data_IF_813351929455
#
_entry.id   IF_813351929455
#
_cell.length_a   1.000
_cell.length_b   1.000
_cell.length_c   1.000
_cell.angle_alpha   90.00
_cell.angle_beta   90.00
_cell.angle_gamma   90.00
#
_symmetry.space_group_name_H-M   'P 1'
#
loop_
_entity.id
_entity.type
_entity.pdbx_description
1 polymer ?
#
# COMPACT_ATOMS: atom_id res chain seq x y z
N UNK A 1 12.29 -64.80 11.61
CA UNK A 1 12.14 -64.84 10.28
C UNK A 1 11.64 -64.42 9.67
N UNK A 2 11.30 -63.22 8.95
CA UNK A 2 10.00 -62.62 8.03
C UNK A 2 10.66 -61.87 6.98
N UNK A 3 11.17 -62.41 5.95
CA UNK A 3 11.97 -61.69 4.71
C UNK A 3 10.72 -60.64 3.96
N UNK A 4 10.74 -59.43 4.22
CA UNK A 4 9.91 -58.35 3.40
C UNK A 4 11.03 -58.53 1.86
N UNK A 5 10.46 -58.31 0.72
CA UNK A 5 10.70 -58.43 -0.48
C UNK A 5 11.09 -56.69 -0.22
N UNK A 6 12.77 -56.90 -0.75
CA UNK A 6 12.88 -54.80 -1.04
C UNK A 6 12.42 -54.57 -2.58
N UNK A 7 11.00 -53.78 -2.52
CA UNK A 7 10.74 -52.77 -3.94
C UNK A 7 11.63 -51.94 -4.50
N UNK A 8 11.75 -52.34 -5.14
CA UNK A 8 12.47 -51.15 -6.37
C UNK A 8 11.73 -49.97 -6.70
N UNK A 9 13.15 -49.21 -6.09
CA UNK A 9 12.80 -47.59 -6.35
C UNK A 9 12.37 -47.07 -7.97
N UNK A 10 11.50 -47.19 -8.06
CA UNK A 10 10.54 -46.39 -9.40
C UNK A 10 11.73 -45.41 -9.59
N UNK A 11 12.66 -44.59 -10.88
CA UNK A 11 13.18 -43.79 -10.71
C UNK A 11 12.22 -42.56 -11.36
N UNK A 12 12.17 -41.52 -9.93
CA UNK A 12 11.19 -40.51 -10.87
C UNK A 12 11.84 -39.99 -12.08
N UNK A 13 10.18 -40.41 -12.68
CA UNK A 13 10.11 -40.25 -13.97
C UNK A 13 10.12 -38.61 -14.23
N UNK A 14 11.12 -38.08 -14.54
CA UNK A 14 11.26 -36.48 -15.48
C UNK A 14 9.99 -36.27 -16.26
N UNK A 15 9.00 -35.55 -15.58
CA UNK A 15 8.22 -34.96 -16.08
C UNK A 15 8.72 -34.11 -17.13
N UNK A 16 8.44 -33.94 -18.08
CA UNK A 16 9.59 -32.72 -19.53
C UNK A 16 9.22 -31.44 -18.79
N UNK A 17 9.70 -31.19 -18.48
CA UNK A 17 9.87 -29.06 -18.32
C UNK A 17 8.72 -28.58 -19.06
N UNK A 18 7.89 -28.26 -19.23
CA UNK A 18 6.95 -27.86 -19.68
C UNK A 18 7.25 -26.46 -20.77
N UNK A 19 7.46 -25.86 -21.60
CA UNK A 19 8.10 -24.48 -21.61
C UNK A 19 6.59 -23.96 -22.32
N UNK A 20 6.56 -22.45 -21.75
CA UNK A 20 5.56 -21.37 -22.65
C UNK A 20 6.33 -20.49 -23.56
N UNK A 21 5.86 -20.79 -24.66
CA UNK A 21 6.53 -19.15 -25.40
C UNK A 21 5.30 -18.29 -25.52
N UNK A 22 5.64 -17.08 -25.16
CA UNK A 22 4.53 -15.84 -25.72
C UNK A 22 5.42 -14.58 -25.82
N UNK A 23 4.64 -13.52 -26.16
CA UNK A 23 5.09 -12.16 -26.68
C UNK A 23 4.95 -11.27 -25.53
N UNK A 24 6.61 -10.99 -24.95
CA UNK A 24 6.07 -9.62 -24.03
C UNK A 24 6.86 -8.66 -24.25
N UNK A 25 6.34 -7.71 -24.13
CA UNK A 25 6.50 -6.14 -24.96
C UNK A 25 7.08 -6.44 -26.45
N UNK A 26 6.54 -6.71 -27.31
CA UNK A 26 6.75 -7.15 -29.13
C UNK A 26 7.74 -8.29 -29.01
N UNK A 27 8.28 -9.01 -28.10
CA UNK A 27 9.73 -9.63 -27.75
C UNK A 27 9.46 -11.13 -27.56
N UNK A 28 9.65 -11.94 -28.51
CA UNK A 28 9.08 -13.05 -28.34
C UNK A 28 9.75 -13.67 -26.87
N UNK A 29 9.54 -14.40 -25.89
CA UNK A 29 10.13 -14.96 -25.17
C UNK A 29 9.55 -16.75 -24.52
N UNK A 30 10.53 -17.02 -23.32
CA UNK A 30 10.55 -18.51 -23.51
C UNK A 30 10.76 -18.66 -22.25
N UNK A 31 10.14 -19.55 -21.41
CA UNK A 31 9.95 -19.58 -19.98
C UNK A 31 9.73 -21.06 -19.56
N UNK A 32 10.27 -21.26 -18.70
CA UNK A 32 10.09 -22.78 -18.09
C UNK A 32 9.01 -22.46 -17.17
N UNK A 33 7.68 -23.63 -17.58
CA UNK A 33 6.84 -23.29 -16.42
C UNK A 33 6.36 -24.74 -15.84
N UNK A 34 7.20 -24.58 -14.54
CA UNK A 34 7.32 -25.55 -13.24
C UNK A 34 6.00 -25.35 -12.54
N UNK A 35 4.75 -24.47 -12.89
CA UNK A 35 3.53 -23.79 -12.02
C UNK A 35 3.57 -22.37 -11.65
N UNK A 36 4.53 -21.61 -12.22
CA UNK A 36 4.32 -20.27 -12.41
C UNK A 36 3.28 -19.73 -12.65
N UNK A 37 2.94 -18.41 -11.57
CA UNK A 37 1.70 -17.47 -11.72
C UNK A 37 2.58 -16.54 -12.93
N UNK A 38 1.74 -15.91 -14.08
CA UNK A 38 2.85 -14.94 -14.80
C UNK A 38 3.79 -13.74 -13.87
N UNK A 39 3.12 -13.03 -12.60
CA UNK A 39 3.97 -12.04 -11.89
C UNK A 39 5.52 -12.69 -11.78
N UNK A 40 5.37 -14.28 -11.15
CA UNK A 40 6.70 -15.20 -10.73
C UNK A 40 7.47 -14.99 -12.25
N UNK A 41 7.04 -15.43 -13.06
CA UNK A 41 7.62 -15.35 -14.35
C UNK A 41 8.49 -13.74 -14.74
N UNK A 42 7.52 -12.90 -15.00
CA UNK A 42 7.82 -11.42 -15.21
C UNK A 42 8.71 -10.77 -14.03
N UNK A 43 8.68 -11.49 -12.95
CA UNK A 43 9.52 -10.78 -12.11
C UNK A 43 10.80 -11.26 -11.74
N UNK A 44 10.77 -12.62 -12.07
CA UNK A 44 12.19 -13.59 -12.01
C UNK A 44 12.77 -14.08 -12.76
N UNK A 45 12.52 -14.81 -13.74
CA UNK A 45 13.44 -15.03 -15.19
C UNK A 45 13.66 -13.94 -16.15
N UNK A 46 12.58 -13.10 -16.26
CA UNK A 46 11.73 -11.72 -17.41
C UNK A 46 12.54 -10.81 -16.91
N UNK A 47 12.69 -10.50 -15.43
CA UNK A 47 13.57 -9.62 -14.61
C UNK A 47 12.77 -8.05 -15.05
N UNK A 48 11.32 -8.23 -15.22
CA UNK A 48 10.49 -6.99 -15.64
C UNK A 48 10.15 -6.46 -13.74
N UNK A 49 10.75 -5.38 -13.70
CA UNK A 49 10.41 -4.70 -12.47
C UNK A 49 9.11 -3.57 -12.32
N UNK A 50 8.63 -3.14 -13.23
CA UNK A 50 7.90 -2.29 -13.42
C UNK A 50 6.19 -2.93 -13.29
N UNK A 51 5.87 -4.71 -13.19
CA UNK A 51 5.10 -5.04 -12.63
C UNK A 51 5.01 -5.73 -11.27
N UNK A 52 4.75 -4.96 -10.06
CA UNK A 52 4.87 -4.98 -8.69
C UNK A 52 3.95 -6.07 -7.82
N UNK A 53 4.37 -6.50 -7.17
CA UNK A 53 3.95 -7.71 -6.12
C UNK A 53 3.62 -7.06 -4.64
N UNK A 54 2.48 -6.85 -4.50
CA UNK A 54 1.77 -5.81 -3.55
C UNK A 54 0.91 -6.93 -2.80
N UNK A 55 0.69 -7.75 -2.94
CA UNK A 55 -0.20 -8.61 -2.54
C UNK A 55 -0.35 -10.05 -2.75
N UNK A 56 0.54 -10.60 -3.39
CA UNK A 56 0.52 -12.23 -4.36
C UNK A 56 0.54 -13.10 -3.35
N UNK A 57 -0.17 -14.07 -3.86
CA UNK A 57 -1.08 -14.56 -5.00
C UNK A 57 -2.54 -13.82 -4.58
N UNK A 58 -3.16 -12.93 -4.09
CA UNK A 58 -4.32 -12.46 -3.59
C UNK A 58 -5.02 -11.95 -5.16
N UNK A 59 -4.19 -11.17 -5.53
CA UNK A 59 -5.44 -10.64 -6.90
C UNK A 59 -6.33 -9.37 -6.52
N UNK A 60 -5.54 -8.84 -5.27
CA UNK A 60 -6.73 -7.64 -4.58
C UNK A 60 -6.15 -6.51 -5.25
N UNK A 61 -4.73 -5.86 -5.45
CA UNK A 61 -4.13 -4.65 -5.10
C UNK A 61 -4.01 -4.15 -6.60
N UNK A 62 -4.27 -4.77 -7.80
CA UNK A 62 -4.11 -4.60 -9.10
C UNK A 62 -2.22 -4.38 -9.24
N UNK A 63 -1.34 -3.74 -8.58
CA UNK A 63 -0.27 -3.68 -8.88
C UNK A 63 0.46 -4.38 -9.76
N UNK A 64 -0.04 -5.23 -9.68
CA UNK A 64 0.75 -6.52 -10.96
C UNK A 64 -0.51 -6.33 -12.61
N UNK A 65 -0.86 -5.51 -12.80
CA UNK A 65 -1.59 -5.48 -14.27
C UNK A 65 -1.09 -5.28 -15.08
N UNK A 66 -1.19 -6.12 -16.29
CA UNK A 66 -0.35 -6.40 -17.16
C UNK A 66 -1.94 -6.31 -18.52
N UNK A 67 -1.62 -6.24 -20.05
CA UNK A 67 -2.03 -6.44 -20.74
C UNK A 67 -1.96 -7.50 -21.73
N UNK A 68 -3.12 -8.50 -21.49
CA UNK A 68 -3.06 -9.88 -22.04
C UNK A 68 -4.12 -9.79 -23.43
N UNK A 69 -3.43 -9.92 -24.54
CA UNK A 69 -4.54 -9.57 -25.69
C UNK A 69 -4.96 -8.33 -25.51
N UNK A 70 -4.28 -7.03 -25.20
CA UNK A 70 -4.98 -6.08 -25.27
C UNK A 70 -6.08 -5.82 -24.00
N UNK A 71 -6.45 -6.65 -23.26
CA UNK A 71 -7.22 -7.03 -21.84
C UNK A 71 -6.12 -6.89 -20.42
N UNK A 72 -6.91 -5.73 -19.86
CA UNK A 72 -5.51 -6.34 -18.36
C UNK A 72 -6.20 -7.25 -17.89
N UNK A 73 -5.28 -7.65 -17.05
CA UNK A 73 -4.89 -8.83 -15.91
C UNK A 73 -4.00 -8.68 -15.18
N UNK A 74 -4.54 -9.32 -13.68
CA UNK A 74 -3.79 -9.25 -12.78
C UNK A 74 -3.11 -10.35 -13.05
N UNK A 75 -1.07 -10.22 -12.81
CA UNK A 75 -0.25 -11.40 -13.54
C UNK A 75 -0.48 -12.58 -12.33
N UNK A 76 -0.77 -12.09 -10.68
CA UNK A 76 -0.42 -12.61 -9.78
C UNK A 76 -1.19 -14.21 -9.15
N UNK A 77 -2.55 -13.74 -10.09
CA UNK A 77 -3.39 -14.94 -9.95
C UNK A 77 -3.59 -15.60 -11.57
N UNK A 78 -2.87 -15.16 -12.87
CA UNK A 78 -2.80 -15.40 -13.69
C UNK A 78 -2.06 -16.83 -14.24
N UNK A 79 -2.31 -17.98 -14.21
CA UNK A 79 -1.03 -19.03 -14.54
C UNK A 79 -0.02 -18.90 -15.72
N UNK A 80 0.78 -19.02 -15.47
CA UNK A 80 1.56 -18.87 -16.66
C UNK A 80 1.33 -19.52 -18.24
N UNK A 81 1.00 -20.74 -18.19
CA UNK A 81 0.70 -21.63 -19.45
C UNK A 81 -1.02 -20.98 -19.53
N UNK A 82 -1.25 -19.66 -19.76
CA UNK A 82 -2.43 -19.43 -20.02
C UNK A 82 -2.13 -18.14 -20.97
N UNK A 83 -1.01 -17.46 -21.06
CA UNK A 83 -0.78 -16.73 -22.15
C UNK A 83 0.05 -17.37 -22.96
N UNK A 84 0.54 -18.90 -23.35
CA UNK A 84 1.08 -19.25 -24.20
C UNK A 84 0.44 -19.18 -25.53
N UNK A 85 1.69 -17.97 -26.64
CA UNK A 85 1.09 -17.83 -27.87
C UNK A 85 0.28 -16.39 -27.60
N UNK A 86 0.13 -15.37 -26.73
CA UNK A 86 -0.47 -14.69 -26.45
C UNK A 86 0.44 -13.24 -26.55
N UNK A 87 -0.18 -12.17 -26.40
CA UNK A 87 0.96 -11.26 -26.51
C UNK A 87 0.20 -10.50 -24.92
N UNK A 88 1.80 -10.26 -24.19
CA UNK A 88 1.46 -9.50 -22.64
C UNK A 88 2.29 -8.71 -23.26
N UNK A 89 1.34 -7.13 -22.54
CA UNK A 89 2.22 -5.45 -22.58
C UNK A 89 2.09 -5.52 -21.33
N UNK A 90 3.40 -5.19 -20.69
CA UNK A 90 3.64 -4.54 -19.19
C UNK A 90 3.70 -2.63 -19.45
N UNK A 91 3.61 -2.23 -18.52
CA UNK A 91 4.04 -0.68 -18.15
C UNK A 91 5.21 -0.19 -19.53
N UNK A 92 6.56 -1.11 -19.21
CA UNK A 92 7.58 -0.55 -19.97
C UNK A 92 7.22 -1.05 -21.56
N UNK A 93 6.18 -1.89 -22.15
CA UNK A 93 5.95 -2.21 -23.31
C UNK A 93 4.39 -1.31 -23.95
N UNK A 94 3.90 -0.60 -23.00
CA UNK A 94 3.34 0.79 -23.75
C UNK A 94 4.19 2.02 -24.79
N UNK A 95 3.05 2.18 -25.64
CA UNK A 95 4.06 3.43 -26.42
C UNK A 95 4.97 4.07 -26.05
N UNK A 96 5.95 4.61 -26.05
CA UNK A 96 6.87 5.93 -25.17
C UNK A 96 5.83 7.43 -25.01
N UNK A 97 5.31 7.20 -26.61
CA UNK A 97 4.25 8.95 -26.51
C UNK A 97 3.04 8.86 -25.29
N UNK A 98 2.77 7.33 -24.95
CA UNK A 98 1.39 6.61 -24.14
C UNK A 98 1.83 6.96 -22.66
N UNK A 99 2.93 6.47 -22.66
CA UNK A 99 3.84 6.34 -21.25
C UNK A 99 4.13 7.97 -20.38
N UNK A 100 4.50 8.46 -21.76
CA UNK A 100 5.05 9.68 -21.04
C UNK A 100 3.65 11.06 -21.27
N UNK A 101 2.63 10.84 -21.51
CA UNK A 101 1.09 11.12 -21.80
C UNK A 101 0.83 10.79 -20.19
N UNK A 102 0.71 9.51 -20.07
CA UNK A 102 0.18 9.13 -18.68
C UNK A 102 1.37 9.56 -17.12
N UNK A 103 2.37 9.28 -18.08
CA UNK A 103 4.03 10.08 -16.51
C UNK A 103 3.27 11.83 -16.04
N UNK A 104 3.16 12.63 -17.02
CA UNK A 104 2.94 13.90 -16.95
C UNK A 104 1.71 13.95 -16.00
N UNK A 105 0.26 13.61 -16.62
CA UNK A 105 -0.33 13.77 -15.97
C UNK A 105 -0.89 13.48 -14.71
N UNK A 106 0.12 12.28 -13.99
CA UNK A 106 0.13 11.76 -12.93
C UNK A 106 1.04 12.62 -12.44
N UNK A 107 2.36 13.11 -12.15
CA UNK A 107 3.44 14.37 -11.82
C UNK A 107 2.24 15.54 -11.79
N UNK A 108 1.41 15.95 -12.02
CA UNK A 108 0.79 17.31 -12.72
C UNK A 108 -0.33 17.87 -11.55
N UNK A 109 -0.71 16.51 -11.37
CA UNK A 109 -2.55 16.47 -10.33
C UNK A 109 -1.37 15.47 -8.98
N UNK A 110 -0.22 15.18 -9.12
CA UNK A 110 0.30 14.40 -7.58
C UNK A 110 -0.03 13.35 -7.57
N UNK A 111 -0.58 12.76 -8.64
CA UNK A 111 -1.12 10.93 -8.57
C UNK A 111 -0.36 10.01 -8.29
N UNK A 112 0.76 9.98 -7.96
CA UNK A 112 2.07 9.18 -7.74
C UNK A 112 2.71 9.41 -6.63
N UNK A 113 3.41 8.81 -5.38
CA UNK A 113 3.72 9.42 -4.44
C UNK A 113 4.80 8.66 -4.38
N UNK A 114 4.63 7.28 -3.97
CA UNK A 114 5.62 6.54 -3.95
C UNK A 114 6.53 5.43 -5.26
N UNK A 115 5.40 5.29 -5.94
CA UNK A 115 5.35 5.18 -7.33
C UNK A 115 5.04 3.12 -7.57
N UNK A 116 4.90 2.68 -6.21
CA UNK A 116 4.39 1.67 -6.34
C UNK A 116 3.72 0.95 -6.72
N UNK A 117 1.93 1.47 -7.14
CA UNK A 117 0.73 1.69 -7.73
C UNK A 117 0.87 1.82 -9.47
N UNK A 118 1.98 2.73 -9.17
CA UNK A 118 1.33 3.87 -10.31
C UNK A 118 1.50 2.86 -11.79
N UNK A 119 2.45 1.99 -11.96
CA UNK A 119 2.42 1.57 -13.27
C UNK A 119 1.34 0.21 -13.66
N UNK A 120 0.56 -0.58 -11.99
CA UNK A 120 -0.53 -1.12 -13.08
C UNK A 120 -1.86 -0.42 -12.60
N UNK A 121 -1.63 0.69 -12.57
CA UNK A 121 -3.03 1.69 -12.43
C UNK A 121 -3.05 2.29 -13.65
N UNK A 122 -1.88 2.67 -14.47
CA UNK A 122 -1.80 3.58 -15.80
C UNK A 122 -2.20 2.15 -17.01
N UNK A 123 -1.23 1.01 -16.66
CA UNK A 123 -2.08 -0.20 -17.48
C UNK A 123 -3.56 -0.56 -17.52
N UNK A 124 -4.21 -0.40 -16.31
CA UNK A 124 -5.63 -0.52 -15.93
C UNK A 124 -6.20 0.82 -16.93
N UNK A 125 -6.03 1.90 -17.06
CA UNK A 125 -6.42 3.10 -17.17
C UNK A 125 -6.56 2.99 -19.00
N UNK A 126 -4.90 2.42 -19.11
CA UNK A 126 -4.89 2.89 -20.91
C UNK A 126 -5.85 1.49 -21.14
N UNK A 127 -6.29 0.54 -20.63
CA UNK A 127 -7.16 -0.60 -21.28
C UNK A 127 -8.33 0.08 -21.23
N UNK A 128 -8.77 0.50 -20.23
CA UNK A 128 -10.15 1.90 -20.23
C UNK A 128 -10.30 2.56 -21.77
N UNK A 129 -9.17 3.19 -21.78
CA UNK A 129 -8.50 4.29 -23.00
C UNK A 129 -8.90 3.68 -23.69
N UNK A 130 -8.53 2.10 -24.30
CA UNK A 130 -8.67 1.18 -25.71
C UNK A 130 -9.65 0.99 -25.96
N UNK A 131 -10.66 0.89 -24.58
CA UNK A 131 -11.65 0.09 -25.07
C UNK A 131 -12.64 1.16 -25.51
N UNK A 132 -12.67 2.31 -24.93
CA UNK A 132 -13.62 3.25 -25.03
C UNK A 132 -13.41 3.95 -26.97
N UNK A 133 -11.81 3.81 -27.00
CA UNK A 133 -11.78 4.55 -28.55
C UNK A 133 -12.72 3.33 -29.54
N UNK A 134 -12.38 2.54 -29.28
CA UNK A 134 -13.39 1.22 -30.09
C UNK A 134 -15.06 0.93 -29.82
N UNK A 135 -15.23 1.13 -28.64
CA UNK A 135 -16.95 2.10 -28.28
C UNK A 135 -17.39 2.35 -29.41
N UNK A 136 -19.05 2.03 -30.27
CA UNK A 136 -19.96 2.75 -30.53
C UNK A 136 -19.92 4.36 -30.35
N UNK A 137 -19.95 4.56 -29.23
CA UNK A 137 -19.78 5.51 -28.60
C UNK A 137 -18.65 6.52 -28.10
N UNK A 138 -17.44 5.95 -28.74
CA UNK A 138 -16.15 6.78 -28.26
C UNK A 138 -16.09 7.43 -26.84
N UNK A 139 -15.31 8.41 -26.92
CA UNK A 139 -14.96 8.67 -25.57
C UNK A 139 -16.13 8.98 -24.93
N UNK A 140 -17.03 9.51 -25.52
CA UNK A 140 -18.11 9.95 -25.13
C UNK A 140 -19.18 9.23 -24.45
N UNK A 141 -18.48 8.09 -24.80
CA UNK A 141 -19.11 6.34 -24.16
C UNK A 141 -18.78 6.33 -22.62
N UNK A 142 -17.75 6.85 -21.73
CA UNK A 142 -17.26 6.30 -20.82
C UNK A 142 -18.01 7.61 -19.73
N UNK A 143 -18.96 6.89 -19.22
CA UNK A 143 -19.85 7.14 -18.02
C UNK A 143 -19.22 7.26 -16.96
N UNK A 144 -20.15 8.15 -16.32
CA UNK A 144 -19.71 8.96 -14.81
C UNK A 144 -19.54 7.34 -14.05
N UNK A 145 -17.96 8.07 -13.63
CA UNK A 145 -17.63 6.71 -12.25
C UNK A 145 -16.84 5.64 -13.49
N UNK A 146 -16.45 5.80 -14.72
CA UNK A 146 -15.89 4.47 -15.11
C UNK A 146 -14.61 4.54 -14.89
N UNK A 147 -13.57 5.34 -14.81
CA UNK A 147 -12.53 5.76 -13.73
C UNK A 147 -12.35 5.10 -12.29
N UNK A 148 -13.31 5.16 -11.53
CA UNK A 148 -13.69 4.49 -10.39
C UNK A 148 -13.87 3.19 -10.37
N UNK A 149 -14.60 2.75 -11.40
CA UNK A 149 -15.18 1.50 -11.56
C UNK A 149 -13.75 0.22 -11.74
N UNK A 150 -13.07 1.30 -12.86
CA UNK A 150 -12.22 0.61 -13.61
C UNK A 150 -11.04 0.20 -12.45
N UNK A 151 -10.84 1.05 -11.79
CA UNK A 151 -10.30 0.98 -10.18
C UNK A 151 -10.26 0.25 -9.20
N UNK A 152 -11.83 -0.33 -9.28
CA UNK A 152 -12.45 -0.51 -8.12
C UNK A 152 -11.18 -1.81 -7.43
N UNK A 153 -10.46 -2.67 -8.21
CA UNK A 153 -9.57 -3.79 -7.41
C UNK A 153 -8.21 -3.01 -8.10
N UNK A 154 -8.10 -2.05 -7.60
CA UNK A 154 -6.05 -1.32 -7.39
C UNK A 154 -6.36 -0.79 -6.03
N UNK A 155 -5.59 -0.21 -5.32
CA UNK A 155 -5.28 0.59 -4.44
C UNK A 155 -3.87 1.17 -4.18
N UNK A 156 -4.30 1.83 -4.01
CA UNK A 156 -3.22 2.84 -3.45
C UNK A 156 -3.14 3.64 -2.59
N UNK A 157 -2.36 3.69 -1.52
CA UNK A 157 -2.37 4.40 0.19
C UNK A 157 -1.58 5.92 0.59
N UNK A 158 -0.90 6.13 -0.87
CA UNK A 158 -0.30 7.21 -0.66
C UNK A 158 -1.22 8.96 -1.09
N UNK A 159 -1.76 8.17 -2.37
CA UNK A 159 -2.18 10.02 -2.47
C UNK A 159 -4.00 9.84 -2.52
N UNK A 160 -5.15 9.27 -2.07
CA UNK A 160 -6.40 9.23 -1.43
C UNK A 160 -7.21 9.05 -2.77
N UNK A 161 -6.57 8.27 -3.56
CA UNK A 161 -7.07 8.55 -5.02
C UNK A 161 -7.74 10.04 -6.17
N UNK A 162 -8.29 10.62 -4.80
CA UNK A 162 -8.65 12.06 -6.21
C UNK A 162 -7.78 12.52 -7.23
N UNK A 163 -6.69 12.70 -6.77
CA UNK A 163 -5.57 12.64 -7.83
C UNK A 163 -5.70 11.83 -8.85
N UNK A 164 -5.52 10.41 -8.64
CA UNK A 164 -5.45 9.78 -9.82
C UNK A 164 -6.99 9.60 -10.51
N UNK A 165 -7.97 10.08 -9.69
CA UNK A 165 -8.81 10.34 -10.94
C UNK A 165 -8.93 11.38 -11.66
N UNK A 166 -8.33 12.28 -11.16
CA UNK A 166 -8.09 13.60 -11.69
C UNK A 166 -7.14 13.53 -12.72
N UNK A 167 -5.93 12.97 -13.08
CA UNK A 167 -4.74 12.91 -13.70
C UNK A 167 -5.96 11.64 -14.94
N UNK A 168 -6.71 10.73 -14.59
CA UNK A 168 -7.43 10.13 -15.67
C UNK A 168 -8.41 10.68 -16.46
N UNK A 169 -9.06 11.67 -15.64
CA UNK A 169 -10.26 11.88 -16.32
C UNK A 169 -9.22 12.81 -17.59
N UNK A 170 -8.32 13.54 -17.13
CA UNK A 170 -7.44 14.63 -18.21
C UNK A 170 -7.44 13.49 -19.23
N UNK A 171 -6.61 12.53 -19.37
CA UNK A 171 -6.32 11.80 -19.98
C UNK A 171 -7.03 10.66 -20.61
N UNK A 172 -8.10 10.75 -20.23
CA UNK A 172 -9.11 10.28 -20.78
C UNK A 172 -10.20 11.51 -22.12
N UNK A 173 -10.17 12.52 -21.50
CA UNK A 173 -10.87 13.81 -22.44
C UNK A 173 -12.31 14.18 -22.14
N UNK A 174 -11.96 13.57 -20.41
CA UNK A 174 -13.31 13.62 -19.58
C UNK A 174 -13.55 15.45 -19.86
N UNK A 175 -14.82 15.99 -20.21
CA UNK A 175 -14.91 17.54 -19.69
C UNK A 175 -15.32 17.45 -18.43
N UNK A 176 -14.58 17.03 -17.52
CA UNK A 176 -14.36 18.02 -16.12
C UNK A 176 -15.17 18.97 -15.95
N UNK A 177 -16.63 18.29 -14.70
CA UNK A 177 -16.78 19.88 -14.26
C UNK A 177 -16.33 20.91 -13.77
N UNK A 178 -16.01 22.08 -13.97
CA UNK A 178 -14.81 22.96 -13.74
C UNK A 178 -15.17 22.83 -12.23
N UNK A 179 -14.29 22.05 -11.68
CA UNK A 179 -13.33 22.56 -9.95
C UNK A 179 -12.20 23.05 -10.65
N UNK A 180 -12.25 24.09 -11.40
CA UNK A 180 -11.21 25.32 -11.23
C UNK A 180 -10.22 25.34 -9.77
N UNK A 181 -9.80 24.17 -9.35
CA UNK A 181 -8.77 23.81 -8.76
C UNK A 181 -7.57 24.49 -9.89
N UNK A 182 -7.14 25.73 -9.45
CA UNK A 182 -5.93 26.45 -10.05
C UNK A 182 -5.01 25.24 -10.01
N UNK A 183 -4.80 24.05 -10.72
CA UNK A 183 -3.36 23.45 -10.55
C UNK A 183 -2.24 23.76 -11.24
N UNK A 184 -1.28 24.46 -10.53
CA UNK A 184 -0.06 24.74 -10.67
C UNK A 184 0.31 24.16 -11.69
N UNK A 185 0.72 24.27 -13.10
CA UNK A 185 0.78 24.13 -14.27
C UNK A 185 1.72 23.26 -13.98
N UNK A 186 2.44 22.44 -15.47
CA UNK A 186 3.69 21.20 -15.56
C UNK A 186 4.70 21.73 -15.48
N UNK A 187 5.39 23.13 -15.09
CA UNK A 187 6.23 24.09 -15.27
C UNK A 187 6.54 24.93 -14.17
N UNK A 188 5.82 24.66 -13.49
CA UNK A 188 5.90 26.18 -11.72
C UNK A 188 6.99 25.10 -10.93
N UNK A 189 7.84 26.02 -11.42
CA UNK A 189 9.32 26.34 -10.72
C UNK A 189 9.36 26.29 -9.42
N UNK A 190 8.59 26.50 -8.79
CA UNK A 190 8.14 26.98 -6.66
C UNK A 190 8.16 25.65 -6.66
N UNK A 191 7.75 24.50 -7.21
CA UNK A 191 8.21 23.17 -6.92
C UNK A 191 9.63 22.43 -5.66
N UNK A 192 9.94 22.95 -4.64
CA UNK A 192 11.32 22.39 -3.80
C UNK A 192 11.48 21.19 -4.22
N UNK A 193 12.02 20.50 -4.88
CA UNK A 193 12.30 19.45 -5.02
C UNK A 193 13.53 18.38 -4.09
N UNK A 194 14.53 19.35 -3.92
CA UNK A 194 15.02 19.29 -2.57
C UNK A 194 14.55 18.88 -1.26
N UNK A 195 12.98 19.58 -1.01
CA UNK A 195 12.50 19.57 0.38
C UNK A 195 11.56 18.29 -0.13
N UNK A 196 10.88 17.80 -0.99
CA UNK A 196 10.30 16.68 -1.10
C UNK A 196 11.23 15.71 -1.08
N UNK A 197 12.52 15.39 -1.68
CA UNK A 197 13.32 14.84 -1.45
C UNK A 197 14.20 14.63 0.01
N UNK A 198 14.44 15.72 1.00
CA UNK A 198 14.71 15.80 1.95
C UNK A 198 13.36 15.45 3.02
N UNK A 199 12.02 15.21 2.81
CA UNK A 199 11.29 14.49 3.41
C UNK A 199 11.09 13.24 4.07
N UNK A 200 11.43 12.44 2.90
CA UNK A 200 11.85 10.93 2.77
C UNK A 200 13.11 10.28 3.71
N UNK A 201 14.18 11.09 3.84
CA UNK A 201 14.98 11.30 4.59
C UNK A 201 14.88 11.48 6.30
N UNK A 202 13.91 12.15 6.47
CA UNK A 202 13.60 12.64 7.21
C UNK A 202 12.79 11.44 8.62
N UNK A 203 12.42 10.29 7.37
CA UNK A 203 11.40 9.24 8.16
C UNK A 203 12.18 8.44 7.64
N UNK A 204 13.54 8.50 7.43
CA UNK A 204 14.75 7.42 7.61
C UNK A 204 14.54 6.42 6.08
N UNK A 205 13.91 6.82 5.22
CA UNK A 205 14.02 6.48 3.83
C UNK A 205 15.23 6.99 3.07
N UNK A 206 15.01 6.35 1.71
CA UNK A 206 16.16 6.83 0.88
C UNK A 206 15.26 8.44 0.20
N UNK A 207 15.72 9.56 -0.32
CA UNK A 207 15.74 10.48 -0.75
C UNK A 207 14.48 9.91 -1.59
N UNK A 208 13.68 10.80 -1.72
CA UNK A 208 11.91 10.49 -2.59
C UNK A 208 12.46 11.00 -3.94
N UNK A 209 12.47 10.16 -5.11
CA UNK A 209 12.16 10.71 -6.60
C UNK A 209 10.88 11.06 -6.79
N UNK A 210 11.20 12.36 -7.64
CA UNK A 210 9.65 13.18 -8.34
C UNK A 210 9.82 13.22 -9.64
N UNK A 211 8.85 12.51 -10.65
CA UNK A 211 8.74 12.86 -11.50
C UNK A 211 8.30 11.65 -12.68
N UNK A 212 8.35 11.12 -13.72
CA UNK A 212 7.81 10.10 -14.62
C UNK A 212 8.77 8.79 -14.16
N UNK A 213 10.26 8.52 -13.44
CA UNK A 213 10.56 7.23 -13.00
C UNK A 213 9.37 6.77 -12.06
N UNK A 214 9.04 8.08 -10.74
CA UNK A 214 8.03 7.54 -9.88
C UNK A 214 6.74 7.01 -10.67
N UNK A 215 6.00 7.32 -11.76
CA UNK A 215 5.24 6.83 -12.79
C UNK A 215 5.11 5.25 -12.59
N UNK A 216 6.60 5.36 -13.29
CA UNK A 216 7.23 4.05 -13.95
C UNK A 216 7.52 3.04 -13.09
N UNK A 217 7.41 3.19 -11.89
CA UNK A 217 7.83 2.71 -10.58
C UNK A 217 9.18 2.31 -10.29
N UNK A 218 10.43 3.16 -11.14
CA UNK A 218 11.70 2.62 -10.92
C UNK A 218 12.36 3.47 -10.24
N UNK A 219 11.82 3.63 -8.72
CA UNK A 219 12.42 4.40 -7.51
C UNK A 219 13.53 3.96 -6.60
N UNK A 220 13.49 2.14 -6.87
CA UNK A 220 14.62 1.40 -6.52
C UNK A 220 14.12 0.95 -4.72
N UNK A 221 13.26 0.13 -4.95
CA UNK A 221 12.53 -0.48 -4.25
C UNK A 221 13.43 -1.75 -4.17
N UNK A 222 13.55 -1.67 -2.46
CA UNK A 222 14.24 -3.22 -2.13
C UNK A 222 14.49 -4.55 -3.33
N UNK A 223 12.90 -4.60 -3.30
CA UNK A 223 13.06 -6.15 -3.98
C UNK A 223 13.13 -6.11 -5.65
N UNK A 224 13.49 -4.77 -6.10
CA UNK A 224 13.72 -4.38 -7.24
C UNK A 224 15.16 -4.35 -7.83
N UNK A 225 16.06 -3.96 -6.72
CA UNK A 225 17.15 -3.44 -6.26
C UNK A 225 18.13 -4.73 -5.69
N UNK A 226 17.56 -5.87 -5.62
CA UNK A 226 18.13 -7.19 -5.29
C UNK A 226 19.28 -7.82 -6.11
N UNK A 227 20.77 -7.78 -6.07
CA UNK A 227 21.60 -8.25 -6.37
C UNK A 227 20.94 -10.27 -7.04
N UNK A 228 21.48 -9.44 -8.27
CA UNK A 228 21.24 -11.45 -9.32
C UNK A 228 21.41 -12.19 -8.43
N UNK A 229 21.15 -13.32 -8.49
CA UNK A 229 21.25 -14.36 -7.89
C UNK A 229 21.33 -14.81 -6.27
N UNK A 230 20.83 -13.62 -5.46
CA UNK A 230 20.79 -13.51 -4.02
C UNK A 230 19.65 -14.51 -3.49
N UNK A 231 19.82 -15.13 -2.55
CA UNK A 231 19.01 -16.14 -1.50
C UNK A 231 17.42 -14.90 -1.40
N UNK A 232 16.47 -15.43 -1.39
CA UNK A 232 15.55 -14.91 -1.11
C UNK A 232 15.18 -15.63 0.51
N UNK A 233 15.06 -14.50 1.86
CA UNK A 233 14.32 -15.31 3.15
C UNK A 233 12.73 -14.77 2.63
N UNK A 234 12.03 -15.82 3.35
CA UNK A 234 10.41 -15.69 4.03
C UNK A 234 10.01 -16.59 5.34
N UNK A 235 9.15 -15.52 5.84
CA UNK A 235 8.89 -16.60 6.88
C UNK A 235 7.66 -17.20 6.80
N UNK A 236 7.99 -18.77 7.56
CA UNK A 236 6.83 -19.71 7.65
C UNK A 236 6.02 -19.46 8.81
N UNK A 237 4.84 -20.34 8.34
CA UNK A 237 3.93 -20.08 9.61
C UNK A 237 4.23 -19.97 11.24
N UNK A 238 5.32 -20.40 11.57
CA UNK A 238 6.00 -20.55 12.63
C UNK A 238 6.65 -19.30 13.15
N UNK A 239 7.02 -18.61 11.97
CA UNK A 239 7.52 -17.38 12.53
C UNK A 239 8.70 -17.62 12.21
N UNK A 240 9.59 -18.56 11.63
CA UNK A 240 10.64 -19.25 11.44
C UNK A 240 11.23 -18.30 9.61
N UNK A 241 12.70 -17.84 9.50
CA UNK A 241 12.83 -17.62 7.83
C UNK A 241 13.53 -19.26 7.38
N UNK A 242 12.59 -18.86 6.21
CA UNK A 242 12.92 -19.87 5.65
C UNK A 242 13.74 -19.43 4.00
N UNK A 243 14.98 -19.54 3.58
CA UNK A 243 15.45 -19.18 2.24
C UNK A 243 15.37 -20.66 1.02
N UNK A 244 15.24 -19.23 -0.18
CA UNK A 244 15.40 -20.20 -1.30
C UNK A 244 16.13 -19.23 -2.53
N UNK A 245 16.06 -20.40 -3.40
CA UNK A 245 16.96 -19.61 -4.46
C UNK A 245 16.22 -18.55 -5.30
N UNK A 246 15.28 -18.32 -5.28
CA UNK A 246 14.18 -17.29 -5.93
C UNK A 246 12.71 -17.41 -4.90
N UNK A 247 12.12 -16.25 -4.64
CA UNK A 247 10.79 -15.89 -4.14
C UNK A 247 9.87 -17.06 -4.65
N UNK A 248 10.00 -17.72 -5.25
CA UNK A 248 9.08 -18.14 -5.86
C UNK A 248 9.58 -20.42 -4.55
N UNK A 249 11.36 -20.40 -4.98
CA UNK A 249 11.56 -21.16 -4.15
C UNK A 249 11.30 -21.31 -2.86
N UNK A 250 11.70 -20.24 -2.38
CA UNK A 250 11.66 -19.60 -0.46
C UNK A 250 9.90 -19.99 -0.39
N UNK A 251 8.98 -19.23 -1.48
CA UNK A 251 7.45 -19.39 -0.54
C UNK A 251 7.53 -20.88 -0.62
N UNK A 252 7.66 -21.27 -1.82
CA UNK A 252 7.38 -23.07 -1.21
C UNK A 252 7.86 -24.04 -0.82
N UNK A 253 9.25 -23.65 -0.07
CA UNK A 253 9.97 -24.45 1.16
C UNK A 253 9.29 -23.18 2.37
N UNK A 254 8.38 -22.51 2.54
CA UNK A 254 8.18 -21.63 3.61
C UNK A 254 6.65 -22.55 3.92
N UNK A 255 5.96 -23.45 2.77
CA UNK A 255 5.05 -24.20 3.31
C UNK A 255 3.58 -23.23 3.03
N UNK A 256 3.36 -21.77 3.40
CA UNK A 256 2.66 -20.61 4.11
C UNK A 256 1.58 -20.21 2.53
N UNK A 257 0.57 -21.08 2.63
CA UNK A 257 -0.56 -20.83 1.99
C UNK A 257 -0.89 -19.05 2.60
N UNK A 258 -0.66 -17.89 1.28
CA UNK A 258 -1.09 -16.75 1.33
C UNK A 258 -3.15 -17.12 1.62
N UNK A 259 -3.32 -16.72 2.28
CA UNK A 259 -4.55 -17.02 2.81
C UNK A 259 -5.30 -15.40 2.80
N UNK A 260 -6.88 -15.64 2.05
CA UNK A 260 -7.62 -14.82 2.03
C UNK A 260 -8.24 -14.21 3.27
N UNK A 261 -8.30 -15.21 4.47
CA UNK A 261 -8.65 -15.30 5.55
C UNK A 261 -8.31 -14.50 6.59
N UNK A 262 -7.82 -13.25 6.70
CA UNK A 262 -7.56 -12.70 7.80
C UNK A 262 -8.79 -11.99 8.56
N UNK A 263 -9.49 -13.37 9.54
CA UNK A 263 -10.51 -12.42 10.49
C UNK A 263 -9.99 -11.57 11.47
N UNK A 264 -9.47 -10.65 10.98
CA UNK A 264 -9.70 -9.80 12.31
C UNK A 264 -11.15 -9.47 12.39
N UNK A 265 -11.23 -9.59 13.46
CA UNK A 265 -12.62 -9.37 14.61
C UNK A 265 -12.05 -7.56 15.02
N UNK A 266 -12.94 -6.55 13.96
CA UNK A 266 -12.68 -4.82 13.92
C UNK A 266 -13.63 -4.33 15.26
N UNK A 267 -13.24 -5.26 16.22
CA UNK A 267 -14.19 -4.49 17.33
C UNK A 267 -12.95 -3.93 18.49
N UNK A 268 -13.00 -2.77 18.39
CA UNK A 268 -11.85 -2.41 19.59
C UNK A 268 -11.80 -2.89 20.81
N UNK A 269 -10.46 -3.01 20.89
CA UNK A 269 -10.56 -3.48 22.60
C UNK A 269 -10.64 -3.44 23.52
N UNK A 270 -10.53 -1.63 23.95
CA UNK A 270 -10.67 -0.98 24.97
C UNK A 270 -12.35 -0.90 25.51
N UNK A 271 -12.72 -0.24 26.37
CA UNK A 271 -14.05 -0.11 26.76
C UNK A 271 -13.66 1.74 27.12
N UNK A 272 -15.06 2.49 26.79
CA UNK A 272 -14.41 3.35 27.41
C UNK A 272 -14.85 3.68 28.76
N UNK A 273 -14.04 4.52 29.22
CA UNK A 273 -14.08 4.43 31.13
C UNK A 273 -15.49 4.90 31.54
N UNK A 274 -15.41 4.23 32.61
CA UNK A 274 -16.90 4.70 33.10
C UNK A 274 -16.79 6.48 33.57
N UNK A 275 -17.73 7.36 33.48
CA UNK A 275 -18.01 8.16 33.67
C UNK A 275 -19.35 8.82 32.85
N UNK A 276 -19.27 10.12 32.87
CA UNK A 276 -20.43 10.84 32.78
C UNK A 276 -19.66 11.82 31.39
N UNK A 277 -19.77 11.70 29.86
CA UNK A 277 -19.14 12.39 29.22
C UNK A 277 -20.31 12.70 27.76
N UNK A 278 -19.50 14.21 27.46
CA UNK A 278 -20.28 14.70 26.69
C UNK A 278 -19.57 14.00 25.11
N UNK A 279 -18.84 13.46 25.06
CA UNK A 279 -18.23 12.53 24.05
C UNK A 279 -17.32 11.62 23.75
N UNK A 280 -17.76 10.52 23.69
CA UNK A 280 -16.81 9.46 23.36
C UNK A 280 -16.29 8.74 22.56
N UNK A 281 -15.54 8.05 22.51
CA UNK A 281 -14.52 7.53 21.13
C UNK A 281 -14.12 6.10 21.50
N UNK A 282 -14.40 5.01 20.48
CA UNK A 282 -13.63 3.78 20.47
C UNK A 282 -12.66 3.82 18.79
N UNK A 283 -11.42 2.96 19.16
CA UNK A 283 -11.17 3.31 18.05
C UNK A 283 -10.10 1.04 17.94
N UNK A 284 -10.60 0.30 16.70
CA UNK A 284 -9.61 -0.49 17.16
C UNK A 284 -8.05 -0.45 16.60
N UNK A 285 -7.34 -1.59 16.36
CA UNK A 285 -6.04 -1.44 15.67
C UNK A 285 -5.96 -0.89 14.38
N UNK A 286 -5.33 0.00 13.81
CA UNK A 286 -5.29 1.01 12.81
C UNK A 286 -3.75 0.21 12.18
N UNK A 287 -4.10 0.19 11.00
CA UNK A 287 -2.68 -0.76 9.92
C UNK A 287 -2.25 0.69 9.27
N UNK A 288 -1.46 0.80 8.92
CA UNK A 288 -0.74 1.84 7.59
C UNK A 288 -1.34 1.07 6.18
N UNK A 289 -1.37 -0.09 5.89
CA UNK A 289 -2.08 -0.61 5.24
C UNK A 289 -1.01 -0.22 3.65
N UNK A 290 0.08 -0.29 3.83
CA UNK A 290 1.15 0.23 2.56
C UNK A 290 0.89 -0.72 1.60
N UNK A 291 0.86 -0.64 0.43
CA UNK A 291 0.88 -1.84 -1.09
C UNK A 291 1.94 -2.29 -1.20
N UNK A 292 3.39 -1.32 -0.88
CA UNK A 292 4.66 -2.04 -1.10
C UNK A 292 4.81 -2.79 0.37
N UNK A 293 4.98 -4.27 0.40
CA UNK A 293 5.59 -5.17 1.80
C UNK A 293 6.86 -4.66 1.84
N UNK A 294 7.24 -4.66 3.47
CA UNK A 294 8.27 -5.06 3.91
C UNK A 294 9.68 -5.70 3.24
N UNK A 295 10.51 -5.08 2.72
CA UNK A 295 11.66 -5.71 1.82
C UNK A 295 12.91 -5.19 2.55
N UNK A 296 13.77 -5.84 2.10
CA UNK A 296 15.59 -5.37 2.53
C UNK A 296 15.94 -6.54 1.99
N UNK A 297 17.60 -6.44 1.09
CA UNK A 297 18.57 -6.92 1.22
C UNK A 297 20.15 -6.80 1.66
N UNK A 298 20.52 -7.36 1.87
CA UNK A 298 21.77 -7.00 2.15
C UNK A 298 23.40 -7.99 2.14
N UNK A 299 24.40 -7.38 1.46
CA UNK A 299 25.67 -8.58 1.11
C UNK A 299 26.07 -8.67 2.10
N UNK A 300 26.79 -10.01 1.99
CA UNK A 300 27.92 -10.40 3.03
C UNK A 300 29.14 -8.74 3.35
N UNK A 301 28.75 -8.84 4.98
CA UNK A 301 29.57 -7.44 5.08
C UNK A 301 29.23 -6.42 5.36
N UNK A 302 28.17 -6.22 3.84
CA UNK A 302 27.58 -4.94 3.60
C UNK A 302 26.64 -3.98 4.98
N UNK A 303 26.02 -2.86 4.33
CA UNK A 303 25.16 -1.94 4.67
C UNK A 303 23.50 -2.83 4.33
N UNK A 304 22.38 -2.62 4.91
CA UNK A 304 21.53 -3.69 4.24
C UNK A 304 20.42 -2.58 3.68
N UNK A 305 20.20 -2.84 2.33
CA UNK A 305 19.10 -1.70 1.99
C UNK A 305 18.10 -1.20 2.71
N UNK A 306 18.04 0.53 2.08
CA UNK A 306 17.07 0.99 2.57
C UNK A 306 15.21 0.85 1.84
N UNK A 307 14.66 1.12 2.61
CA UNK A 307 13.08 1.36 2.25
C UNK A 307 13.28 2.86 0.99
N UNK A 308 13.01 2.39 -0.35
CA UNK A 308 12.79 3.63 -1.31
C UNK A 308 12.28 5.02 -0.90
N UNK A 309 10.83 4.37 -0.41
CA UNK A 309 10.10 5.21 -0.14
C UNK A 309 9.09 4.89 1.04
N UNK A 310 8.93 6.03 1.97
CA UNK A 310 7.82 5.91 2.87
C UNK A 310 6.35 5.89 2.69
N UNK A 311 6.32 5.53 1.33
CA UNK A 311 4.44 5.74 0.76
C UNK A 311 3.73 5.19 1.40
N UNK A 312 2.65 5.85 1.95
CA UNK A 312 1.92 4.93 2.17
C UNK A 312 2.10 3.66 3.55
N UNK A 313 3.29 4.15 4.35
CA UNK A 313 3.16 3.27 5.30
C UNK A 313 3.03 4.63 6.51
N UNK A 314 3.04 5.21 6.49
CA UNK A 314 2.85 6.68 7.65
C UNK A 314 3.77 5.99 8.52
N UNK A 315 4.89 6.06 8.65
CA UNK A 315 6.08 5.75 9.54
C UNK A 315 6.48 4.23 10.16
N UNK A 316 5.50 3.54 9.32
CA UNK A 316 5.08 2.01 10.19
C UNK A 316 6.33 1.18 9.56
N UNK A 317 7.13 1.14 8.46
CA UNK A 317 8.49 1.09 8.00
C UNK A 317 9.57 1.09 8.74
N UNK A 318 9.95 2.48 9.58
CA UNK A 318 10.79 2.96 10.13
C UNK A 318 11.25 1.97 11.02
N UNK A 319 10.71 1.20 11.71
CA UNK A 319 11.26 0.18 12.64
C UNK A 319 11.19 -1.49 12.05
N UNK A 320 11.21 -1.68 10.73
CA UNK A 320 11.35 -2.88 10.40
C UNK A 320 12.12 -3.68 10.51
N UNK A 321 12.42 -4.88 11.26
CA UNK A 321 13.30 -5.53 11.34
C UNK A 321 13.81 -6.23 10.15
N UNK A 322 13.33 -6.35 9.19
CA UNK A 322 13.86 -7.06 7.51
C UNK A 322 15.64 -6.02 7.31
N UNK A 323 15.87 -5.17 7.57
CA UNK A 323 17.87 -4.47 7.04
C UNK A 323 18.13 -5.57 7.96
N UNK A 324 17.83 -5.99 9.30
CA UNK A 324 18.73 -5.79 10.43
C UNK A 324 18.55 -8.09 10.07
N UNK A 325 17.59 -8.72 9.68
CA UNK A 325 17.57 -9.94 9.34
C UNK A 325 17.94 -10.31 8.07
N UNK A 326 18.01 -9.47 6.67
CA UNK A 326 18.70 -9.13 5.88
C UNK A 326 20.16 -9.39 5.63
N UNK A 327 20.92 -8.49 6.54
CA UNK A 327 22.16 -8.55 7.09
C UNK A 327 22.90 -10.11 7.81
N UNK A 328 22.17 -10.26 8.76
CA UNK A 328 22.22 -11.51 9.66
C UNK A 328 22.35 -12.55 8.84
N UNK A 329 21.10 -13.04 8.12
CA UNK A 329 21.18 -13.97 6.95
C UNK A 329 22.48 -13.84 5.79
N UNK A 330 22.54 -12.52 5.06
CA UNK A 330 23.88 -12.49 4.32
C UNK A 330 25.04 -13.14 4.89
N UNK A 331 25.21 -12.37 6.37
CA UNK A 331 26.18 -13.33 6.83
C UNK A 331 26.51 -14.67 7.10
N UNK A 332 25.50 -14.76 7.80
CA UNK A 332 25.68 -16.15 8.19
C UNK A 332 26.10 -17.52 6.97
N UNK A 333 25.15 -16.86 5.75
CA UNK A 333 25.09 -17.64 4.31
C UNK A 333 26.55 -17.43 3.30
N UNK A 334 27.05 -16.23 3.71
CA UNK A 334 28.19 -15.78 2.94
C UNK A 334 27.58 -15.21 1.43
N UNK A 335 26.59 -15.11 1.19
CA UNK A 335 25.64 -14.67 -0.12
C UNK A 335 24.48 -13.71 0.21
N UNK A 336 24.87 -12.68 -0.70
CA UNK A 336 23.54 -11.41 -0.48
C UNK A 336 22.11 -12.19 -0.56
N UNK A 337 20.99 -11.56 0.58
CA UNK A 337 19.84 -11.82 1.04
C UNK A 337 19.09 -11.23 0.47
N UNK A 338 17.91 -11.28 -0.13
CA UNK A 338 16.66 -10.69 -0.12
C UNK A 338 15.51 -11.01 1.06
N UNK A 339 15.28 -10.12 2.42
CA UNK A 339 14.72 -10.71 3.01
C UNK A 339 13.20 -9.65 2.79
N UNK A 340 11.83 -11.01 2.50
CA UNK A 340 10.85 -9.83 1.90
C UNK A 340 9.21 -10.18 3.05
N UNK A 341 8.98 -10.04 3.64
CA UNK A 341 7.60 -9.71 4.24
C UNK A 341 6.34 -9.95 3.39
N UNK A 342 5.72 -11.16 3.62
CA UNK A 342 4.36 -11.11 2.90
C UNK A 342 3.18 -9.73 3.39
N UNK A 343 2.11 -9.64 2.29
CA UNK A 343 1.30 -8.64 3.16
C UNK A 343 0.85 -9.28 4.41
N UNK A 344 0.45 -10.77 4.75
CA UNK A 344 0.11 -11.01 6.10
C UNK A 344 0.88 -10.89 7.05
N UNK A 345 2.13 -10.84 6.38
CA UNK A 345 3.20 -10.64 7.87
C UNK A 345 3.42 -8.81 7.60
N UNK A 346 2.86 -8.44 6.95
CA UNK A 346 2.78 -6.90 6.98
C UNK A 346 1.64 -6.49 8.32
N UNK A 347 0.63 -7.20 7.90
CA UNK A 347 -0.28 -7.10 8.78
C UNK A 347 -0.89 -7.79 9.96
N UNK A 348 0.08 -8.78 10.36
CA UNK A 348 0.56 -9.35 11.44
C UNK A 348 1.81 -8.93 12.76
N UNK A 349 3.28 -8.51 12.19
CA UNK A 349 4.03 -7.36 12.04
C UNK A 349 4.45 -6.44 12.50
N UNK A 350 4.01 -5.70 11.08
CA UNK A 350 4.75 -4.41 11.57
C UNK A 350 3.93 -3.36 12.24
N UNK A 351 3.92 -2.30 13.22
CA UNK A 351 3.45 -1.54 14.12
C UNK A 351 2.23 -0.91 13.49
N UNK A 352 1.47 -1.02 14.70
CA UNK A 352 -0.16 -0.49 14.21
C UNK A 352 0.34 0.57 15.18
N UNK A 353 -1.24 1.57 14.60
CA UNK A 353 -1.66 2.65 15.71
C UNK A 353 -2.22 2.09 16.45
N UNK A 354 -2.20 2.39 17.91
CA UNK A 354 -2.58 2.09 19.15
C UNK A 354 -3.84 2.19 19.32
N UNK A 355 -5.24 1.43 19.70
CA UNK A 355 -6.55 1.35 19.91
C UNK A 355 -6.60 2.32 21.29
N UNK A 356 -7.19 3.35 21.06
CA UNK A 356 -8.38 4.17 22.20
C UNK A 356 -9.63 3.71 22.56
N UNK A 357 -9.85 3.95 23.85
CA UNK A 357 -11.13 3.95 24.27
C UNK A 357 -11.12 5.64 24.85
N UNK A 358 -12.32 6.69 24.90
CA UNK A 358 -11.64 7.91 25.74
C UNK A 358 -13.22 8.26 25.72
N UNK A 359 -13.61 9.03 26.68
CA UNK A 359 -14.59 10.05 27.42
C UNK A 359 -14.12 11.56 27.93
N UNK A 360 -15.10 12.28 26.90
CA UNK A 360 -14.19 13.65 27.45
C UNK A 360 -15.99 14.62 27.69
N UNK A 361 -15.62 15.58 28.26
CA UNK A 361 -16.54 16.31 28.82
C UNK A 361 -16.38 18.01 28.04
N UNK A 362 -17.34 18.74 27.65
CA UNK A 362 -17.40 19.86 27.38
C UNK A 362 -15.57 21.03 27.49
N UNK A 363 -16.03 20.85 28.97
CA UNK A 363 -14.87 21.87 29.12
C UNK A 363 -13.25 21.37 28.73
N UNK A 364 -13.30 19.93 28.00
CA UNK A 364 -11.85 19.63 27.64
C UNK A 364 -11.47 18.81 28.56
N UNK A 365 -11.58 18.56 29.41
CA UNK A 365 -11.31 17.45 30.65
C UNK A 365 -12.15 16.19 30.69
N UNK A 366 -11.03 14.52 30.30
CA UNK A 366 -11.36 13.57 30.35
C UNK A 366 -10.62 12.68 30.51
N UNK A 367 -11.10 11.25 30.24
CA UNK A 367 -9.99 10.29 30.44
C UNK A 367 -9.85 9.44 29.24
N UNK A 368 -8.62 9.20 28.64
CA UNK A 368 -8.49 8.08 27.54
C UNK A 368 -7.31 7.31 27.86
N UNK A 369 -7.84 5.67 27.55
CA UNK A 369 -7.55 4.27 28.13
C UNK A 369 -6.57 4.20 26.59
N UNK A 370 -5.70 3.79 26.20
CA UNK A 370 -4.89 3.65 25.25
C UNK A 370 -3.76 2.38 25.01
N UNK A 371 -3.87 1.70 24.51
CA UNK A 371 -2.97 0.57 24.44
C UNK A 371 -1.79 1.29 24.97
N UNK A 372 -0.83 0.55 25.73
CA UNK A 372 0.72 0.38 26.09
C UNK A 372 1.10 0.43 24.71
N UNK A 373 2.18 1.91 24.67
CA UNK A 373 3.26 2.01 23.46
C UNK A 373 3.84 3.28 24.11
N UNK A 374 5.14 3.03 23.79
CA UNK A 374 6.23 3.68 24.31
C UNK A 374 5.77 5.03 24.14
N UNK A 375 6.10 5.79 24.94
CA UNK A 375 6.29 7.30 24.61
C UNK A 375 4.69 8.17 24.05
N UNK A 376 3.68 7.31 24.18
CA UNK A 376 2.62 7.58 24.00
C UNK A 376 1.75 8.58 24.62
N UNK A 377 2.06 8.28 25.91
CA UNK A 377 1.46 9.28 27.28
C UNK A 377 1.51 10.41 26.93
N UNK A 378 2.92 11.11 26.86
CA UNK A 378 3.37 12.47 26.54
C UNK A 378 3.10 12.98 25.06
N UNK A 379 2.64 12.12 23.84
CA UNK A 379 2.51 12.66 22.95
C UNK A 379 1.08 12.96 22.66
N UNK A 380 0.19 12.45 23.58
CA UNK A 380 -1.21 12.89 24.05
C UNK A 380 -0.83 14.12 24.95
N UNK A 381 -0.20 13.93 26.02
CA UNK A 381 -0.22 15.32 26.84
C UNK A 381 -0.12 16.26 26.62
N UNK A 382 0.57 16.20 25.19
CA UNK A 382 1.22 17.55 24.62
C UNK A 382 -0.01 18.10 23.60
N UNK A 383 -1.05 17.76 23.45
CA UNK A 383 -1.66 18.29 22.72
C UNK A 383 -3.43 18.00 23.36
N UNK A 384 -3.27 17.35 24.24
CA UNK A 384 -4.23 17.69 25.12
C UNK A 384 -4.43 17.07 26.57
N UNK A 385 -3.70 18.57 27.17
CA UNK A 385 -3.13 18.24 28.77
C UNK A 385 -4.00 17.90 29.61
N UNK A 386 -5.65 18.68 29.19
CA UNK A 386 -6.58 18.32 30.36
C UNK A 386 -7.28 16.68 29.75
N UNK A 387 -6.50 15.72 29.25
CA UNK A 387 -6.73 14.45 29.46
C UNK A 387 -5.94 13.50 30.51
N UNK A 388 -6.58 12.86 31.18
CA UNK A 388 -5.59 11.81 31.91
C UNK A 388 -5.66 10.70 30.76
N UNK A 389 -4.74 10.35 30.59
CA UNK A 389 -4.06 9.12 30.03
C UNK A 389 -3.64 7.78 30.82
N UNK A 390 -4.61 6.66 30.27
CA UNK A 390 -4.12 5.32 31.11
C UNK A 390 -4.01 4.29 29.85
N UNK A 391 -2.48 3.93 29.81
CA UNK A 391 -2.47 3.09 29.10
C UNK A 391 -2.52 1.42 29.65
N UNK A 392 -3.30 0.89 28.87
CA UNK A 392 -3.77 -0.46 29.04
C UNK A 392 -3.01 -2.07 28.37
N UNK A 393 -2.46 -2.96 29.02
CA UNK A 393 -1.97 -3.99 28.78
C UNK A 393 -2.93 -4.47 26.71
N UNK A 394 -2.52 -4.82 26.17
CA UNK A 394 -3.54 -5.57 25.59
C UNK A 394 -2.77 -7.10 24.55
N UNK A 395 -2.91 -8.16 24.46
CA UNK A 395 -2.73 -8.87 23.43
C UNK A 395 -3.14 -8.46 21.82
N UNK A 396 -2.19 -8.07 20.72
CA UNK A 396 -2.10 -7.99 19.83
C UNK A 396 -1.17 -7.54 18.59
N UNK A 397 -0.96 -7.34 17.68
CA UNK A 397 0.05 -6.24 17.54
C UNK A 397 1.33 -5.64 17.72
N UNK A 398 1.98 -5.34 17.18
CA UNK A 398 2.87 -4.44 17.62
C UNK A 398 2.49 -2.88 17.45
N UNK A 399 2.77 -1.51 18.42
CA UNK A 399 2.43 -0.58 18.59
C UNK A 399 3.33 0.77 18.01
N UNK A 400 3.10 1.68 17.53
CA UNK A 400 3.78 2.78 17.86
C UNK A 400 3.60 4.05 17.71
N UNK A 401 4.10 5.07 18.63
CA UNK A 401 3.83 6.16 18.66
C UNK A 401 4.40 7.49 16.72
N UNK A 402 5.32 6.09 16.36
CA UNK A 402 6.24 7.00 15.04
C UNK A 402 4.86 7.00 13.88
N UNK A 403 3.85 6.32 13.85
CA UNK A 403 2.98 6.22 12.71
C UNK A 403 2.24 7.36 13.29
N UNK A 404 2.22 8.63 12.08
CA UNK A 404 1.26 9.68 11.88
C UNK A 404 0.10 9.51 12.58
N UNK A 405 -0.19 10.71 13.08
CA UNK A 405 -1.57 10.56 14.05
C UNK A 405 -1.85 9.32 15.35
N UNK A 406 -0.45 8.55 15.50
CA UNK A 406 -0.68 7.89 16.63
C UNK A 406 -1.50 7.95 18.26
N UNK A 407 -2.82 8.53 18.04
CA UNK A 407 -3.62 8.30 19.35
C UNK A 407 -3.99 9.66 19.32
N UNK A 408 -2.79 10.79 18.82
CA UNK A 408 -3.07 12.36 19.06
C UNK A 408 -4.39 12.80 18.29
N UNK A 409 -4.72 12.18 17.02
CA UNK A 409 -5.15 12.46 15.78
C UNK A 409 -6.73 12.67 16.53
N UNK A 410 -7.16 11.19 17.43
CA UNK A 410 -8.13 11.34 17.86
C UNK A 410 -8.47 12.21 19.07
N UNK A 411 -7.86 12.20 20.28
CA UNK A 411 -7.04 13.03 21.51
C UNK A 411 -7.90 14.67 20.62
N UNK A 412 -7.46 14.76 19.77
CA UNK A 412 -7.60 16.73 18.86
C UNK A 412 -9.13 16.51 18.39
N UNK A 413 -9.68 15.23 17.60
CA UNK A 413 -10.48 15.42 17.16
C UNK A 413 -11.66 15.56 18.52
N UNK A 414 -11.49 14.61 19.25
CA UNK A 414 -12.40 14.57 20.97
C UNK A 414 -12.36 16.60 21.66
N UNK A 415 -11.23 16.76 21.72
CA UNK A 415 -11.18 18.33 22.36
C UNK A 415 -12.36 18.97 21.02
N UNK A 416 -11.97 18.54 19.76
CA UNK A 416 -12.46 19.91 18.77
C UNK A 416 -13.67 19.81 19.10
N UNK A 417 -14.52 18.81 19.06
CA UNK A 417 -15.59 18.12 19.02
C UNK A 417 -16.76 18.53 19.90
N UNK A 418 -15.91 18.66 21.68
CA UNK A 418 -16.85 19.46 22.50
C UNK A 418 -16.48 20.80 22.80
N UNK A 419 -15.07 21.81 22.59
CA UNK A 419 -14.75 22.91 22.87
C UNK A 419 -14.91 23.70 21.30
N UNK A 420 -15.34 22.96 20.39
CA UNK A 420 -16.04 24.35 19.06
C UNK A 420 -16.75 25.29 19.50
N UNK A 421 -15.63 26.53 19.34
CA UNK A 421 -16.16 27.97 19.52
C UNK A 421 -17.60 28.04 18.36
N UNK A 422 -18.52 28.49 18.34
CA UNK A 422 -19.23 28.90 17.52
C UNK A 422 -19.93 28.86 15.80
N UNK A 423 -18.59 28.52 16.08
CA UNK A 423 -18.07 28.00 14.41
C UNK A 423 -18.55 26.75 13.58
N UNK A 424 -19.10 25.85 14.65
CA UNK A 424 -19.63 24.86 14.03
C UNK A 424 -20.41 25.18 12.76
N UNK A 425 -20.15 24.79 11.84
CA UNK A 425 -21.19 25.02 10.61
C UNK A 425 -21.60 23.69 10.26
N UNK A 426 -22.80 23.52 11.11
CA UNK A 426 -24.42 22.79 10.30
C UNK A 426 -23.79 21.11 10.41
N UNK A 427 -24.45 20.49 11.25
CA UNK A 427 -24.55 18.85 10.68
C UNK A 427 -25.98 19.26 9.52
N UNK A 428 -25.42 18.62 8.47
CA UNK A 428 -26.60 18.69 7.45
C UNK A 428 -26.55 16.93 7.55
N UNK A 429 -27.86 16.52 8.16
CA UNK A 429 -28.53 15.14 7.40
C UNK A 429 -28.37 14.77 6.30
N UNK A 430 -27.47 14.20 5.65
CA UNK A 430 -27.64 13.49 3.85
C UNK A 430 -29.14 12.53 3.60
N UNK A 431 -29.72 13.11 2.97
CA UNK A 431 -30.81 12.70 2.95
C UNK A 431 -31.13 11.09 2.05
N UNK A 432 -31.29 10.25 3.20
CA UNK A 432 -31.39 8.59 2.85
C UNK A 432 -30.71 7.34 3.27
N UNK A 433 -29.68 7.82 3.79
CA UNK A 433 -28.83 6.32 4.76
C UNK A 433 -28.58 7.37 5.67
N UNK A 434 -28.76 7.68 7.02
CA UNK A 434 -28.27 9.00 7.74
C UNK A 434 -26.53 7.97 8.58
N UNK A 435 -25.78 8.45 8.72
CA UNK A 435 -24.22 8.85 9.06
C UNK A 435 -24.73 10.44 9.86
N UNK A 436 -24.51 10.48 11.10
CA UNK A 436 -24.19 12.10 11.66
C UNK A 436 -23.32 12.43 11.51
N UNK A 437 -23.04 13.28 10.57
CA UNK A 437 -21.41 13.83 9.90
C UNK A 437 -21.29 14.98 10.58
N UNK A 438 -20.08 15.38 11.64
CA UNK A 438 -19.04 16.07 12.26
C UNK A 438 -18.69 16.84 11.71
N UNK A 439 -18.48 18.18 10.82
CA UNK A 439 -17.29 18.50 10.55
C UNK A 439 -17.00 20.24 11.46
N UNK A 440 -15.73 19.91 11.67
CA UNK A 440 -14.94 21.14 12.35
C UNK A 440 -13.89 22.09 11.58
N UNK A 441 -14.33 23.16 11.56
CA UNK A 441 -13.33 24.14 10.86
C UNK A 441 -12.24 24.75 11.74
N UNK A 442 -11.21 24.92 11.33
CA UNK A 442 -10.26 25.39 12.08
C UNK A 442 -10.00 27.10 12.16
N UNK A 443 -10.12 28.19 12.54
CA UNK A 443 -9.98 29.73 12.32
C UNK A 443 -8.77 29.99 10.82
N UNK A 444 -7.44 28.80 10.72
CA UNK A 444 -6.85 29.14 9.48
C UNK A 444 -7.17 28.31 9.15
N UNK A 445 -8.40 27.39 8.92
CA UNK A 445 -8.87 26.96 6.89
C UNK A 445 -9.04 25.61 7.59
N UNK A 446 -7.93 24.74 8.27
CA UNK A 446 -8.29 23.32 8.30
C UNK A 446 -9.77 22.89 8.71
N UNK A 447 -9.98 21.73 8.05
CA UNK A 447 -11.07 21.15 7.95
C UNK A 447 -11.38 19.15 8.30
N UNK A 448 -11.84 19.38 9.55
CA UNK A 448 -11.84 17.87 9.48
C UNK A 448 -13.57 17.02 9.87
N UNK A 449 -13.77 16.03 8.91
CA UNK A 449 -15.00 15.68 8.62
C UNK A 449 -14.88 14.15 9.33
N UNK A 450 -15.73 14.18 10.43
CA UNK A 450 -16.30 12.43 10.80
C UNK A 450 -17.55 12.24 10.29
N UNK A 451 -17.94 10.85 10.00
CA UNK A 451 -19.01 10.41 9.88
C UNK A 451 -18.73 8.83 10.16
N UNK A 452 -19.98 9.07 11.11
CA UNK A 452 -20.42 7.59 11.41
C UNK A 452 -20.90 6.50 10.11
N UNK A 453 -20.26 5.56 9.77
CA UNK A 453 -21.24 4.70 8.60
C UNK A 453 -21.40 3.34 9.68
N UNK A 454 -21.88 2.69 9.15
CA UNK A 454 -22.02 0.85 9.29
C UNK A 454 -21.05 0.22 9.24
N UNK A 455 -19.85 0.54 8.75
CA UNK A 455 -18.30 0.15 9.31
C UNK A 455 -17.49 0.78 9.68
N UNK A 456 -17.61 1.77 10.92
CA UNK A 456 -16.90 2.38 11.78
C UNK A 456 -17.30 4.20 11.23
N UNK A 457 -16.23 4.84 11.74
CA UNK A 457 -15.83 5.80 11.47
C UNK A 457 -15.19 6.62 10.74
N UNK A 458 -15.49 7.17 9.31
CA UNK A 458 -14.38 7.34 8.22
C UNK A 458 -14.31 9.51 8.85
N UNK A 459 -13.24 9.61 9.02
CA UNK A 459 -12.52 10.87 9.45
C UNK A 459 -11.84 11.23 8.13
N UNK A 460 -12.52 12.49 7.45
CA UNK A 460 -11.55 13.43 6.83
C UNK A 460 -11.16 14.52 7.04
N UNK A 461 -9.27 14.35 6.91
CA UNK A 461 -8.54 15.96 7.75
C UNK A 461 -8.23 16.77 6.49
N UNK A 462 -8.43 18.05 6.38
CA UNK A 462 -7.81 18.47 5.31
C UNK A 462 -7.06 19.60 5.97
N UNK A 463 -5.71 19.84 6.04
CA UNK A 463 -5.04 20.83 6.32
C UNK A 463 -5.37 22.29 5.84
N UNK A 464 -5.20 22.79 6.91
CA UNK A 464 -5.38 24.61 6.52
C UNK A 464 -3.76 24.92 6.38
N UNK A 465 -4.10 26.19 5.51
CA UNK A 465 -3.00 26.69 5.12
C UNK A 465 -1.58 26.85 6.03
N UNK A 466 -1.48 26.82 7.29
CA UNK A 466 -0.43 27.00 7.98
C UNK A 466 0.43 25.26 8.29
N UNK A 467 0.11 24.57 7.37
CA UNK A 467 0.97 23.46 7.16
C UNK A 467 1.38 23.52 6.01
N UNK A 468 2.35 24.09 5.72
CA UNK A 468 3.61 24.54 4.42
C UNK A 468 4.63 24.16 5.43
#
# INVERSE_FOLDING_TARGET
MSNTPDQPMVPSSQVPESVVVFELDGTEVTVTDDGLTLLEALRGPLGVHSVKDGCAPQGQCGCCTVLVDGTARVACVTPLRRVSGRSVTTFDGLDSAVRSEWATAFVDHGASQCGFCSPGIVVRLEALRTKAAVSPAGADGLRDGAVERALAAHLCRCTGWQSIVDAATEVLGGSGAEVAVELHGPNDSSRDLDAAARRATLELGAPQVIGADVVAGAVGFSADTAPDGCLVAVVDPDGSWVLGESVVAARRAAGKVQGRRTTVDPVPPLEVPDGDWDLTLRTGWVDAAYVETDAAWCEPGGEPSRAAANGGAFGAKRHSPLPKVAQDLANEHGRAVLALWSREDCSRSAPKRPPIAAGIRADGTGVLRVVATDGIVEKIAAVAPGVEVIEVEVAGPPTSVTLRAAGWAEAVVLIAGIGAPSDVVSVEPATGISPERVVVRTTDGAVAAASVTAAGIVVHVQAGAALD
#
